data_IF_957080453518
#
_entry.id   IF_957080453518
#
_cell.length_a   1.000
_cell.length_b   1.000
_cell.length_c   1.000
_cell.angle_alpha   90.00
_cell.angle_beta   90.00
_cell.angle_gamma   90.00
#
_symmetry.space_group_name_H-M   'P 1'
#
loop_
_entity.id
_entity.type
_entity.pdbx_description
1 polymer ?
#
# COMPACT_ATOMS: atom_id res chain seq x y z
N UNK A 1 -8.71 19.83 -18.36
CA UNK A 1 -8.99 18.08 -17.71
C UNK A 1 -10.89 18.26 -17.91
N UNK A 2 -11.11 17.31 -18.17
CA UNK A 2 -12.33 16.24 -18.54
C UNK A 2 -13.62 16.89 -17.48
N UNK A 3 -15.02 16.56 -17.98
CA UNK A 3 -16.04 17.07 -17.34
C UNK A 3 -16.05 15.88 -15.99
N UNK A 4 -15.61 15.00 -16.60
CA UNK A 4 -16.13 13.44 -15.86
C UNK A 4 -15.02 13.41 -14.77
N UNK A 5 -13.40 13.65 -14.97
CA UNK A 5 -12.49 13.97 -14.09
C UNK A 5 -12.84 14.98 -13.01
N UNK A 6 -13.01 16.23 -13.31
CA UNK A 6 -13.57 17.05 -12.36
C UNK A 6 -14.47 17.04 -11.02
N UNK A 7 -15.51 16.21 -11.96
CA UNK A 7 -16.45 15.52 -10.53
C UNK A 7 -15.79 14.56 -10.42
N UNK A 8 -14.94 14.15 -10.48
CA UNK A 8 -13.99 13.01 -9.21
C UNK A 8 -13.55 13.43 -8.19
N UNK A 9 -12.94 14.92 -8.61
CA UNK A 9 -12.00 15.06 -7.78
C UNK A 9 -12.40 15.89 -6.55
N UNK A 10 -11.80 15.16 -5.20
CA UNK A 10 -12.26 15.13 -3.90
C UNK A 10 -10.90 16.19 -3.40
N UNK A 11 -10.09 16.72 -3.48
CA UNK A 11 -9.33 17.87 -2.96
C UNK A 11 -7.72 17.85 -3.81
N UNK A 12 -7.58 19.25 -4.47
CA UNK A 12 -6.14 19.18 -5.03
C UNK A 12 -5.19 20.68 -4.25
N UNK A 13 -4.50 20.56 -3.90
CA UNK A 13 -3.33 21.24 -2.95
C UNK A 13 -2.44 21.30 -3.66
N UNK A 14 -1.89 22.59 -4.22
CA UNK A 14 -0.97 23.24 -4.87
C UNK A 14 0.21 23.52 -3.70
N UNK A 15 1.30 22.34 -3.10
CA UNK A 15 2.47 22.40 -2.50
C UNK A 15 3.04 23.58 -2.32
N UNK A 16 3.78 23.83 -3.71
CA UNK A 16 4.68 24.87 -4.11
C UNK A 16 4.59 25.03 -6.15
N UNK A 17 5.34 25.92 -6.22
CA UNK A 17 5.54 26.33 -8.01
C UNK A 17 5.33 24.79 -8.80
N UNK A 18 5.99 23.93 -8.05
CA UNK A 18 7.03 22.41 -8.94
C UNK A 18 6.10 21.51 -7.88
N UNK A 19 4.73 21.71 -6.92
CA UNK A 19 4.67 20.16 -6.81
C UNK A 19 2.83 20.09 -6.72
N UNK A 20 1.81 20.10 -7.53
CA UNK A 20 0.66 19.52 -7.00
C UNK A 20 0.51 18.39 -6.49
N UNK A 21 -0.23 18.20 -5.35
CA UNK A 21 -1.20 16.86 -4.86
C UNK A 21 -2.64 17.05 -5.52
N UNK A 22 -3.29 16.04 -5.79
CA UNK A 22 -4.34 16.08 -6.39
C UNK A 22 -5.37 14.16 -6.14
N UNK A 23 -6.04 14.69 -5.60
CA UNK A 23 -6.95 13.25 -5.07
C UNK A 23 -8.13 13.09 -5.69
N UNK A 24 -8.48 12.08 -6.21
CA UNK A 24 -9.49 11.78 -7.13
C UNK A 24 -10.21 10.60 -6.45
N UNK A 25 -11.45 10.47 -6.75
CA UNK A 25 -12.66 9.53 -6.57
C UNK A 25 -12.50 8.43 -7.76
N UNK A 26 -12.14 7.28 -7.53
CA UNK A 26 -12.55 6.50 -8.68
C UNK A 26 -13.62 5.15 -7.92
N UNK A 27 -14.26 4.32 -8.82
CA UNK A 27 -15.29 3.38 -8.67
C UNK A 27 -15.02 2.83 -6.89
N UNK A 28 -13.61 2.06 -7.08
CA UNK A 28 -13.21 0.57 -5.95
C UNK A 28 -12.37 1.77 -5.21
N UNK A 29 -11.28 2.62 -5.31
CA UNK A 29 -10.47 3.35 -4.28
C UNK A 29 -10.42 4.70 -4.53
N UNK A 30 -9.28 5.60 -3.82
CA UNK A 30 -8.97 6.62 -4.18
C UNK A 30 -7.55 6.87 -4.82
N UNK A 31 -7.76 7.52 -5.99
CA UNK A 31 -6.36 7.65 -6.56
C UNK A 31 -5.66 9.25 -6.33
N UNK A 32 -4.59 8.95 -5.61
CA UNK A 32 -3.68 10.71 -5.49
C UNK A 32 -2.60 10.53 -6.59
N UNK A 33 -2.44 11.46 -6.90
CA UNK A 33 -1.40 11.61 -7.80
C UNK A 33 -0.62 13.32 -7.43
N UNK A 34 0.54 12.66 -7.27
CA UNK A 34 1.11 13.85 -6.99
C UNK A 34 2.43 14.38 -8.47
N UNK A 35 1.90 15.67 -9.12
CA UNK A 35 2.75 16.19 -10.27
C UNK A 35 3.48 17.04 -10.09
N UNK A 36 4.71 16.88 -10.11
CA UNK A 36 5.96 17.32 -9.87
C UNK A 36 6.53 18.05 -11.28
N UNK A 37 7.38 18.99 -11.26
CA UNK A 37 8.51 18.99 -12.11
C UNK A 37 9.96 19.70 -11.05
N UNK A 38 10.81 18.52 -11.26
CA UNK A 38 12.26 18.24 -10.35
C UNK A 38 12.70 19.74 -10.78
N UNK A 39 13.81 20.24 -9.91
CA UNK A 39 14.82 21.19 -10.40
C UNK A 39 15.73 20.49 -11.30
N UNK A 40 16.44 21.02 -12.62
CA UNK A 40 17.52 20.19 -13.51
C UNK A 40 18.67 19.94 -12.81
N UNK A 41 19.49 19.13 -13.57
CA UNK A 41 20.60 18.43 -12.67
C UNK A 41 21.88 19.73 -12.79
N UNK A 42 21.49 21.01 -13.30
CA UNK A 42 22.91 21.89 -13.06
C UNK A 42 22.60 22.73 -12.06
N UNK A 43 21.07 22.66 -11.50
CA UNK A 43 20.86 23.40 -10.14
C UNK A 43 22.02 22.82 -8.91
N UNK A 44 21.78 23.38 -7.86
CA UNK A 44 22.82 23.28 -6.48
C UNK A 44 22.02 22.38 -5.51
N UNK A 45 22.48 21.57 -5.35
CA UNK A 45 22.54 20.42 -4.58
C UNK A 45 21.22 20.79 -3.14
N UNK A 46 21.17 21.84 -2.91
CA UNK A 46 20.63 22.38 -1.43
C UNK A 46 19.40 22.34 -2.17
N UNK A 47 18.90 22.69 -3.58
CA UNK A 47 17.56 23.18 -3.94
C UNK A 47 16.97 21.65 -4.27
N UNK A 48 17.81 20.45 -4.71
CA UNK A 48 17.23 19.24 -5.00
C UNK A 48 16.97 18.69 -4.01
N UNK A 49 17.88 18.58 -2.66
CA UNK A 49 17.43 18.27 -0.97
C UNK A 49 15.82 18.71 -0.56
N UNK A 50 15.88 20.31 -0.92
CA UNK A 50 14.71 20.93 -0.84
C UNK A 50 13.90 20.14 -1.22
N UNK A 51 13.73 19.97 -2.29
CA UNK A 51 12.35 19.67 -3.55
C UNK A 51 12.14 17.78 -3.02
N UNK A 52 12.97 16.89 -2.79
CA UNK A 52 12.75 15.88 -2.68
C UNK A 52 12.33 15.47 -0.95
N UNK A 53 12.72 16.53 -0.23
CA UNK A 53 12.18 16.63 1.18
C UNK A 53 10.55 16.60 1.19
N UNK A 54 10.32 18.13 0.53
CA UNK A 54 9.11 18.32 0.33
C UNK A 54 8.40 17.37 -0.45
N UNK A 55 9.08 16.34 -1.30
CA UNK A 55 8.02 15.49 -2.68
C UNK A 55 7.98 14.19 -1.51
N UNK A 56 8.64 14.33 -0.80
CA UNK A 56 8.75 12.79 0.69
C UNK A 56 7.42 12.91 1.40
N UNK A 57 7.76 14.59 2.11
CA UNK A 57 6.23 14.72 2.89
C UNK A 57 5.07 14.53 2.41
N UNK A 58 5.05 14.95 0.77
CA UNK A 58 3.53 15.03 0.49
C UNK A 58 3.47 13.13 0.35
N UNK A 59 4.59 13.01 -0.50
CA UNK A 59 3.80 11.22 0.15
C UNK A 59 4.04 10.36 1.29
N UNK A 60 4.42 10.79 2.25
CA UNK A 60 3.99 10.43 3.38
C UNK A 60 2.96 11.09 4.26
N UNK A 61 2.36 12.23 3.72
CA UNK A 61 0.84 12.57 4.25
C UNK A 61 0.05 11.47 3.49
N UNK A 62 0.23 11.19 2.28
CA UNK A 62 -0.57 10.35 1.29
C UNK A 62 -1.45 9.44 2.12
N UNK A 63 -2.77 9.24 2.17
CA UNK A 63 -3.62 8.18 2.50
C UNK A 63 -3.30 6.68 2.26
N UNK A 64 -2.91 5.78 2.98
CA UNK A 64 -2.22 4.37 2.78
C UNK A 64 -2.96 3.58 2.19
N UNK A 65 -4.34 3.51 1.98
CA UNK A 65 -5.25 2.79 1.04
C UNK A 65 -5.73 3.75 -0.36
N UNK A 66 -5.30 4.78 -0.29
CA UNK A 66 -5.30 4.85 -1.81
C UNK A 66 -4.30 4.57 -2.63
N UNK A 67 -4.60 4.59 -4.59
CA UNK A 67 -3.48 4.48 -5.09
C UNK A 67 -2.84 5.58 -5.48
N UNK A 68 -1.39 5.27 -5.08
CA UNK A 68 -0.74 6.56 -5.02
C UNK A 68 0.24 6.47 -6.43
N UNK A 69 0.30 7.25 -7.01
CA UNK A 69 1.04 8.31 -8.50
C UNK A 69 1.69 8.91 -8.14
N UNK A 70 3.33 9.24 -8.61
CA UNK A 70 3.82 10.74 -8.61
C UNK A 70 4.59 10.61 -10.09
N UNK A 71 4.08 11.58 -10.95
CA UNK A 71 4.39 11.72 -12.16
C UNK A 71 4.94 12.92 -12.27
N UNK A 72 5.32 13.47 -13.78
CA UNK A 72 5.83 14.32 -14.52
C UNK A 72 7.24 14.13 -14.41
N UNK A 73 7.47 15.84 -15.35
CA UNK A 73 9.43 15.53 -15.18
C UNK A 73 9.74 15.76 -13.80
N UNK A 74 10.89 14.68 -14.08
CA UNK A 74 11.88 14.38 -13.02
C UNK A 74 13.37 15.24 -12.95
N UNK A 75 13.76 15.40 -14.23
CA UNK A 75 14.81 15.99 -14.95
C UNK A 75 15.66 14.83 -14.60
N UNK A 76 15.24 13.83 -14.15
CA UNK A 76 16.16 12.20 -13.87
C UNK A 76 16.45 11.18 -14.96
N UNK A 77 17.88 10.78 -14.94
CA UNK A 77 17.90 9.78 -15.78
C UNK A 77 18.16 8.42 -14.86
N UNK A 78 17.44 7.44 -14.78
CA UNK A 78 17.65 6.61 -13.94
C UNK A 78 18.56 5.09 -14.23
N UNK A 79 18.90 5.07 -15.82
CA UNK A 79 19.56 4.22 -16.37
C UNK A 79 18.88 2.85 -16.16
N UNK A 80 19.81 2.32 -17.06
CA UNK A 80 19.71 0.24 -17.17
C UNK A 80 20.29 -0.54 -16.21
N UNK A 81 21.22 -0.29 -15.42
CA UNK A 81 21.50 -0.39 -14.09
C UNK A 81 20.71 -0.45 -13.00
N UNK A 82 20.33 -1.97 -12.10
CA UNK A 82 19.43 -2.20 -11.20
C UNK A 82 20.16 -2.59 -10.54
N UNK A 83 21.31 -3.02 -10.24
CA UNK A 83 22.25 -3.79 -8.87
C UNK A 83 21.49 -4.07 -7.93
N UNK A 84 21.47 -2.34 -7.22
CA UNK A 84 20.75 -2.41 -5.99
C UNK A 84 20.02 -1.31 -5.93
N UNK A 85 18.95 -2.01 -6.96
CA UNK A 85 17.58 -1.24 -6.91
C UNK A 85 16.34 -1.94 -7.52
N UNK A 86 16.54 -3.29 -7.72
CA UNK A 86 15.69 -4.41 -8.33
C UNK A 86 13.98 -4.30 -7.62
N UNK A 87 13.91 -3.89 -6.42
CA UNK A 87 12.74 -3.43 -6.00
C UNK A 87 11.78 -2.80 -6.72
N UNK A 88 12.49 -1.56 -7.34
CA UNK A 88 11.70 -0.37 -7.55
C UNK A 88 11.87 -0.19 -9.09
N UNK A 89 13.28 -0.30 -9.73
CA UNK A 89 13.58 -0.68 -11.01
C UNK A 89 13.03 -1.76 -11.63
N UNK A 90 12.36 -1.62 -12.90
CA UNK A 90 12.44 -2.80 -13.83
C UNK A 90 13.61 -3.04 -14.60
N UNK A 91 13.79 -4.19 -15.58
CA UNK A 91 14.85 -4.66 -16.47
C UNK A 91 15.18 -3.60 -17.71
N UNK A 92 14.14 -3.07 -17.96
CA UNK A 92 13.95 -1.76 -19.04
C UNK A 92 14.13 -0.60 -18.93
N UNK A 93 15.09 -0.21 -17.89
CA UNK A 93 15.87 0.94 -18.03
C UNK A 93 16.15 1.08 -19.23
N UNK A 94 16.58 2.49 -19.39
CA UNK A 94 17.70 3.41 -20.33
C UNK A 94 18.41 4.19 -19.98
N UNK A 95 19.76 4.20 -20.90
CA UNK A 95 20.98 4.74 -20.38
C UNK A 95 21.80 4.65 -19.35
N UNK A 96 22.05 5.44 -18.75
CA UNK A 96 23.32 5.64 -17.78
C UNK A 96 22.60 6.66 -16.68
N UNK A 97 22.43 6.34 -15.45
CA UNK A 97 22.36 7.17 -14.60
C UNK A 97 23.11 9.02 -14.63
N UNK A 98 22.00 9.79 -14.03
CA UNK A 98 22.84 11.05 -13.78
C UNK A 98 22.46 11.16 -12.00
N UNK A 99 22.85 12.33 -11.64
CA UNK A 99 22.55 12.20 -10.22
C UNK A 99 21.46 13.28 -9.82
N UNK A 100 20.47 13.70 -10.88
CA UNK A 100 18.91 13.47 -10.46
C UNK A 100 18.24 12.12 -10.38
N UNK A 101 18.80 11.31 -11.58
CA UNK A 101 18.41 10.07 -11.12
C UNK A 101 18.89 8.96 -10.18
N UNK A 102 20.19 9.02 -9.34
CA UNK A 102 20.06 8.78 -8.16
C UNK A 102 19.22 8.90 -6.87
N UNK A 103 19.26 10.49 -6.73
CA UNK A 103 17.96 11.02 -6.15
C UNK A 103 16.59 10.15 -6.36
N UNK A 104 16.25 10.24 -7.70
CA UNK A 104 14.86 9.69 -7.72
C UNK A 104 15.27 8.35 -7.25
N UNK A 105 16.14 7.40 -7.24
CA UNK A 105 16.22 6.06 -7.16
C UNK A 105 15.85 6.12 -5.42
N UNK A 106 16.76 6.60 -4.83
CA UNK A 106 16.83 6.51 -3.82
C UNK A 106 15.75 7.34 -2.79
N UNK A 107 14.70 7.95 -3.03
CA UNK A 107 13.34 8.57 -2.84
C UNK A 107 12.39 7.40 -3.50
N UNK A 108 12.22 6.86 -4.26
CA UNK A 108 12.04 5.59 -4.86
C UNK A 108 11.65 4.25 -3.87
N UNK A 109 12.75 4.21 -3.59
CA UNK A 109 13.65 3.25 -2.09
C UNK A 109 12.91 3.70 -1.05
N UNK A 110 12.96 4.68 -0.87
CA UNK A 110 12.46 5.18 0.76
C UNK A 110 11.22 5.01 0.72
N UNK A 111 10.36 5.60 -0.28
CA UNK A 111 8.65 5.48 -0.32
C UNK A 111 8.44 4.30 -0.82
N UNK A 112 8.92 2.84 -1.22
CA UNK A 112 7.75 2.01 -1.76
C UNK A 112 7.71 2.03 -2.99
N UNK A 113 8.57 3.04 -4.12
CA UNK A 113 7.54 3.41 -5.65
C UNK A 113 8.31 2.43 -6.64
N UNK A 114 7.65 2.26 -7.47
CA UNK A 114 8.14 1.60 -8.43
C UNK A 114 8.05 2.58 -9.43
N UNK A 115 9.09 2.66 -10.41
CA UNK A 115 9.41 3.37 -11.61
C UNK A 115 8.97 2.60 -12.73
N UNK A 116 8.07 3.01 -13.34
CA UNK A 116 7.06 2.67 -14.18
C UNK A 116 8.04 2.41 -15.63
N UNK A 117 8.55 3.52 -16.00
CA UNK A 117 8.89 4.11 -17.13
C UNK A 117 10.23 2.56 -17.56
N UNK A 118 10.85 1.88 -16.44
CA UNK A 118 11.73 0.46 -16.77
C UNK A 118 11.30 -0.52 -16.41
N UNK A 119 9.63 -0.80 -16.59
CA UNK A 119 9.13 -1.90 -16.09
C UNK A 119 8.55 -3.18 -17.25
N UNK A 120 8.38 -1.88 -18.34
CA UNK A 120 7.74 -2.85 -19.81
C UNK A 120 9.31 -2.93 -20.86
N UNK A 121 9.06 -4.03 -21.51
CA UNK A 121 9.99 -4.29 -22.65
C UNK A 121 8.89 -2.95 -24.02
N UNK A 122 10.05 -2.63 -24.12
CA UNK A 122 9.49 -1.50 -25.66
C UNK A 122 10.47 -0.90 -26.20
N UNK A 123 10.18 -0.32 -27.35
CA UNK A 123 11.33 -0.12 -28.29
C UNK A 123 12.22 1.57 -27.64
N UNK A 124 13.39 2.01 -27.86
CA UNK A 124 13.61 3.02 -27.30
C UNK A 124 12.78 4.19 -27.74
N UNK A 125 12.45 4.44 -28.73
CA UNK A 125 11.30 5.49 -29.29
C UNK A 125 10.05 5.21 -28.92
N UNK A 126 9.94 4.12 -27.68
CA UNK A 126 8.48 4.53 -27.25
C UNK A 126 9.32 4.42 -25.81
N UNK A 127 10.51 5.28 -25.40
CA UNK A 127 10.77 5.10 -23.88
C UNK A 127 11.38 6.86 -23.77
N UNK A 128 11.66 7.41 -24.26
CA UNK A 128 12.05 8.64 -24.83
C UNK A 128 10.76 9.54 -24.41
N UNK A 129 11.35 10.64 -23.86
CA UNK A 129 10.20 11.81 -23.44
C UNK A 129 10.28 12.94 -23.43
N UNK A 130 11.75 13.19 -24.31
CA UNK A 130 12.52 14.84 -24.19
C UNK A 130 13.71 14.16 -25.21
N UNK A 131 13.65 15.40 -26.29
CA UNK A 131 14.24 15.58 -27.35
C UNK A 131 15.25 16.92 -27.19
N UNK A 132 16.58 16.56 -27.63
CA UNK A 132 17.08 18.26 -27.42
C UNK A 132 16.64 18.86 -28.48
N UNK A 133 16.79 20.26 -28.49
CA UNK A 133 16.75 21.53 -29.31
C UNK A 133 16.91 20.92 -31.11
N UNK A 134 18.40 20.02 -30.59
CA UNK A 134 19.04 20.32 -32.13
C UNK A 134 18.97 18.96 -32.24
N UNK A 135 17.65 17.95 -31.65
CA UNK A 135 17.53 16.89 -32.38
C UNK A 135 17.83 15.54 -31.86
N UNK A 136 19.29 16.04 -31.60
CA UNK A 136 20.45 14.76 -31.14
C UNK A 136 20.12 14.29 -30.49
N UNK A 137 19.96 14.74 -29.03
CA UNK A 137 19.94 13.89 -28.11
C UNK A 137 18.57 13.45 -27.64
N UNK A 138 17.76 12.17 -27.23
CA UNK A 138 16.78 11.47 -25.98
C UNK A 138 16.81 11.37 -25.02
N UNK A 139 16.07 11.25 -24.61
CA UNK A 139 16.04 10.93 -22.70
C UNK A 139 14.93 10.88 -22.70
N UNK A 140 14.95 10.28 -21.06
CA UNK A 140 13.93 9.56 -20.46
C UNK A 140 13.73 10.77 -19.18
N UNK A 141 13.06 11.74 -19.21
CA UNK A 141 13.22 12.15 -18.01
C UNK A 141 11.87 12.99 -17.16
N UNK A 142 10.93 12.20 -17.82
CA UNK A 142 9.78 12.32 -17.52
C UNK A 142 9.22 10.73 -16.95
N UNK A 143 8.91 10.64 -15.56
CA UNK A 143 8.38 9.45 -14.85
C UNK A 143 6.85 9.19 -14.49
N UNK A 144 7.03 7.77 -14.50
CA UNK A 144 5.60 7.15 -13.58
C UNK A 144 5.85 6.87 -12.73
N UNK A 145 6.02 7.26 -11.60
CA UNK A 145 5.94 6.11 -10.25
C UNK A 145 4.96 5.82 -9.76
N UNK A 146 4.27 4.51 -9.43
CA UNK A 146 3.33 4.48 -8.46
C UNK A 146 3.61 3.25 -6.77
N UNK A 147 3.19 3.52 -5.87
CA UNK A 147 3.52 2.66 -4.94
C UNK A 147 3.32 0.89 -5.26
N UNK A 148 4.27 0.17 -4.60
CA UNK A 148 5.04 -1.12 -5.30
C UNK A 148 3.26 -1.70 -4.65
N UNK A 149 2.76 -1.76 -3.94
CA UNK A 149 1.65 -2.82 -3.81
C UNK A 149 0.85 -2.50 -4.67
N UNK A 150 0.72 -1.66 -5.78
CA UNK A 150 -0.22 -1.14 -7.11
C UNK A 150 0.76 -1.98 -7.94
N UNK A 151 1.78 -1.86 -8.52
CA UNK A 151 2.53 -2.51 -8.95
C UNK A 151 2.09 -2.94 -10.32
N UNK A 152 1.65 -4.02 -10.27
CA UNK A 152 0.48 -5.15 -10.99
C UNK A 152 -0.53 -4.48 -11.69
N UNK A 153 -0.92 -3.37 -11.03
CA UNK A 153 -2.35 -2.68 -11.41
C UNK A 153 -1.61 -1.91 -12.55
N UNK A 154 -0.39 -1.53 -12.84
CA UNK A 154 -0.02 -0.82 -13.53
C UNK A 154 0.63 -1.99 -14.81
N UNK A 155 0.17 -1.35 -15.60
CA UNK A 155 0.24 -2.32 -17.26
C UNK A 155 0.74 -2.13 -18.19
N UNK A 156 0.77 -0.13 -18.66
CA UNK A 156 1.29 0.12 -19.79
C UNK A 156 2.17 1.47 -19.08
N UNK A 157 3.39 1.44 -19.27
CA UNK A 157 3.58 2.99 -19.52
C UNK A 157 4.93 3.15 -20.78
N UNK A 158 4.44 4.20 -21.14
CA UNK A 158 5.55 4.54 -22.39
C UNK A 158 4.91 6.24 -22.76
N UNK A 159 5.94 6.81 -23.79
CA UNK A 159 5.75 8.14 -24.78
C UNK A 159 5.42 8.04 -25.73
N UNK A 160 4.57 9.04 -26.19
CA UNK A 160 2.82 8.38 -27.04
C UNK A 160 3.86 9.74 -27.79
N UNK A 161 4.33 9.12 -29.07
CA UNK A 161 4.65 10.12 -30.32
C UNK A 161 4.27 10.41 -30.95
N UNK A 162 2.13 10.27 -31.09
CA UNK A 162 1.54 10.77 -32.01
C UNK A 162 0.56 11.90 -31.39
N UNK A 163 0.67 12.69 -30.49
CA UNK A 163 0.67 13.49 -29.75
C UNK A 163 1.17 14.72 -30.12
N UNK A 164 1.15 15.55 -31.28
CA UNK A 164 1.91 17.35 -31.45
C UNK A 164 1.88 18.17 -30.64
N UNK A 165 2.53 18.47 -29.99
CA UNK A 165 2.23 19.62 -28.67
C UNK A 165 3.15 21.03 -29.18
N UNK A 166 3.46 20.54 -29.90
CA UNK A 166 5.08 21.71 -30.40
C UNK A 166 5.77 21.60 -28.76
N UNK A 167 6.19 20.89 -28.30
CA UNK A 167 7.36 20.44 -27.02
C UNK A 167 8.43 20.06 -27.36
N UNK A 168 9.54 20.13 -26.78
CA UNK A 168 10.45 18.90 -27.25
C UNK A 168 10.20 17.71 -26.43
N UNK A 169 9.12 18.13 -25.47
CA UNK A 169 8.79 16.84 -24.63
C UNK A 169 7.69 15.80 -24.90
N UNK A 170 7.81 14.60 -25.18
CA UNK A 170 7.46 13.77 -25.34
C UNK A 170 5.89 13.34 -24.66
N UNK A 171 4.17 13.11 -24.50
CA UNK A 171 3.26 13.19 -24.01
C UNK A 171 3.67 11.85 -22.92
N UNK A 172 3.56 10.91 -21.87
CA UNK A 172 4.01 9.71 -21.53
C UNK A 172 2.63 9.29 -21.24
N UNK A 173 1.78 8.22 -21.51
CA UNK A 173 0.89 7.38 -20.80
C UNK A 173 1.22 6.28 -20.26
N UNK A 174 0.19 5.91 -19.40
CA UNK A 174 -0.06 5.32 -18.15
C UNK A 174 -1.26 4.15 -17.92
N UNK A 175 -1.66 3.38 -17.81
CA UNK A 175 -2.71 2.80 -18.44
C UNK A 175 -2.37 1.93 -16.86
N UNK A 176 -3.26 1.97 -15.98
CA UNK A 176 -3.89 1.76 -14.71
C UNK A 176 -5.37 0.51 -14.65
N UNK A 177 -4.74 -0.68 -14.41
CA UNK A 177 -5.82 -1.28 -13.99
C UNK A 177 -6.21 -1.99 -12.24
N UNK A 178 -7.04 -1.58 -11.99
CA UNK A 178 -7.27 -1.84 -10.17
C UNK A 178 -7.58 -3.30 -10.41
N UNK A 179 -7.09 -4.28 -10.12
CA UNK A 179 -7.37 -5.63 -9.88
C UNK A 179 -7.68 -5.79 -8.38
N UNK A 180 -9.25 -5.71 -8.29
CA UNK A 180 -9.89 -6.10 -6.68
C UNK A 180 -9.63 -7.56 -6.79
N UNK A 181 -8.83 -8.46 -5.77
CA UNK A 181 -9.08 -9.68 -5.07
C UNK A 181 -10.54 -9.87 -4.72
N UNK A 182 -11.16 -10.87 -5.60
CA UNK A 182 -12.32 -11.61 -4.94
C UNK A 182 -12.19 -12.31 -3.67
N UNK A 183 -12.86 -11.60 -2.69
CA UNK A 183 -12.71 -12.27 -1.72
C UNK A 183 -13.24 -13.76 -1.78
N UNK A 184 -12.50 -14.90 -2.17
CA UNK A 184 -13.35 -16.27 -1.70
C UNK A 184 -13.99 -16.45 -0.47
N UNK A 185 -15.37 -16.24 -0.63
CA UNK A 185 -16.44 -16.78 0.44
C UNK A 185 -15.57 -18.02 0.89
N UNK A 186 -14.79 -17.70 2.11
CA UNK A 186 -14.54 -19.42 2.45
C UNK A 186 -15.39 -20.17 2.74
N UNK A 187 -16.33 -21.01 1.74
CA UNK A 187 -17.64 -21.52 2.42
C UNK A 187 -17.05 -21.60 3.93
N UNK A 188 -17.35 -21.30 5.20
CA UNK A 188 -17.63 -21.55 6.43
C UNK A 188 -17.99 -22.79 6.37
N UNK A 189 -17.22 -23.65 6.48
CA UNK A 189 -17.66 -25.38 7.03
C UNK A 189 -17.91 -24.93 8.20
N UNK A 190 -19.73 -25.64 7.73
CA UNK A 190 -20.39 -25.80 8.83
C UNK A 190 -19.74 -25.67 10.09
N UNK A 191 -19.86 -23.90 10.99
CA UNK A 191 -19.29 -24.29 12.57
C UNK A 191 -19.71 -25.40 12.80
N UNK A 192 -18.79 -26.41 13.23
CA UNK A 192 -18.90 -27.70 13.50
C UNK A 192 -20.11 -27.15 15.12
N UNK A 193 -21.04 -27.28 15.05
CA UNK A 193 -21.91 -27.69 15.80
C UNK A 193 -21.66 -28.29 17.06
N UNK A 194 -21.29 -27.71 18.24
CA UNK A 194 -21.20 -28.81 19.38
C UNK A 194 -22.17 -28.71 19.96
N UNK A 195 -22.57 -30.32 20.25
CA UNK A 195 -23.76 -30.67 20.73
C UNK A 195 -23.43 -30.21 22.31
N UNK A 196 -24.15 -29.11 22.65
CA UNK A 196 -23.88 -28.24 24.30
C UNK A 196 -24.59 -29.09 25.03
N UNK A 197 -25.80 -29.68 24.79
CA UNK A 197 -26.54 -30.38 25.59
C UNK A 197 -26.03 -31.67 26.52
N UNK A 198 -25.01 -32.57 25.97
CA UNK A 198 -24.34 -33.08 26.60
C UNK A 198 -23.21 -32.79 27.99
N UNK A 199 -23.11 -31.53 27.89
CA UNK A 199 -22.40 -30.83 29.08
C UNK A 199 -23.99 -30.26 30.31
N UNK A 200 -24.91 -30.79 30.25
CA UNK A 200 -25.77 -31.15 31.10
C UNK A 200 -25.94 -32.36 32.33
N UNK A 201 -25.27 -33.76 31.53
CA UNK A 201 -24.66 -34.39 32.49
C UNK A 201 -23.59 -33.99 33.27
N UNK A 202 -24.03 -33.83 34.35
CA UNK A 202 -23.16 -34.13 35.30
C UNK A 202 -21.18 -35.27 34.89
N UNK A 203 -21.62 -35.85 34.72
CA UNK A 203 -20.31 -36.73 34.50
C UNK A 203 -20.03 -36.79 33.38
N UNK A 204 -20.27 -36.41 32.31
CA UNK A 204 -19.73 -35.45 30.78
C UNK A 204 -18.99 -34.70 30.53
N UNK A 205 -19.69 -33.42 31.79
CA UNK A 205 -18.95 -32.21 32.36
C UNK A 205 -17.93 -32.28 32.81
N UNK A 206 -17.74 -33.31 34.11
CA UNK A 206 -16.55 -33.35 34.69
C UNK A 206 -15.16 -33.69 33.90
N UNK A 207 -15.68 -35.18 32.70
CA UNK A 207 -15.08 -35.45 32.11
C UNK A 207 -14.11 -34.36 30.82
N UNK A 208 -15.00 -33.96 30.45
CA UNK A 208 -14.31 -32.96 29.66
C UNK A 208 -14.08 -31.55 29.74
N UNK A 209 -14.17 -31.70 31.47
CA UNK A 209 -13.17 -30.60 32.15
C UNK A 209 -11.36 -30.90 32.49
N UNK A 210 -12.08 -31.69 32.57
CA UNK A 210 -10.40 -33.14 33.20
C UNK A 210 -10.08 -33.50 31.89
N UNK A 211 -10.31 -33.23 30.66
CA UNK A 211 -9.57 -33.39 29.44
C UNK A 211 -8.83 -32.18 29.09
N UNK A 212 -10.14 -31.28 29.60
CA UNK A 212 -9.72 -29.77 29.23
C UNK A 212 -8.14 -29.23 29.99
N UNK A 213 -8.48 -29.75 30.61
CA UNK A 213 -6.92 -29.56 32.13
C UNK A 213 -6.09 -30.15 31.96
N UNK A 214 -5.96 -31.45 31.99
CA UNK A 214 -4.84 -32.16 31.23
C UNK A 214 -4.26 -31.97 29.53
N UNK A 215 -4.73 -31.51 29.28
CA UNK A 215 -4.23 -30.62 27.76
C UNK A 215 -3.80 -29.59 27.68
N UNK A 216 -4.09 -28.40 28.18
CA UNK A 216 -3.46 -27.05 28.81
C UNK A 216 -2.79 -27.29 29.88
N UNK A 217 -2.36 -28.14 30.98
CA UNK A 217 -1.33 -28.24 31.94
C UNK A 217 -0.11 -29.62 31.02
N UNK A 218 -0.56 -30.46 30.38
CA UNK A 218 0.25 -30.67 29.09
C UNK A 218 1.10 -30.34 28.81
N UNK A 219 0.68 -28.87 28.30
CA UNK A 219 1.10 -27.78 27.57
C UNK A 219 1.90 -26.61 28.49
N UNK A 220 1.86 -26.53 29.30
CA UNK A 220 2.60 -25.79 30.44
C UNK A 220 3.84 -26.35 30.86
N UNK A 221 4.11 -27.99 31.06
CA UNK A 221 5.39 -28.31 31.15
C UNK A 221 6.56 -28.16 30.05
N UNK A 222 6.03 -28.36 28.97
CA UNK A 222 7.01 -28.17 28.23
C UNK A 222 8.03 -26.63 27.59
N UNK A 223 7.18 -25.43 28.85
CA UNK A 223 7.85 -24.83 28.77
C UNK A 223 8.93 -24.29 30.07
N UNK A 224 10.32 -24.48 29.65
CA UNK A 224 10.91 -24.37 31.39
C UNK A 224 12.47 -23.16 30.67
N UNK A 225 12.32 -22.05 30.12
CA UNK A 225 12.43 -21.02 29.64
C UNK A 225 12.12 -19.79 30.53
N UNK A 226 13.30 -18.38 30.92
CA UNK A 226 12.29 -17.55 31.44
C UNK A 226 12.05 -16.54 30.78
N UNK A 227 11.63 -16.38 29.84
CA UNK A 227 10.69 -15.86 28.99
C UNK A 227 9.41 -16.42 28.82
N UNK A 228 9.15 -17.62 29.55
CA UNK A 228 7.82 -17.74 29.89
C UNK A 228 7.07 -17.30 30.62
N UNK A 229 7.56 -16.73 31.95
CA UNK A 229 6.85 -16.26 32.93
C UNK A 229 5.92 -15.39 32.75
N UNK A 230 6.95 -13.90 31.51
CA UNK A 230 6.37 -13.13 30.99
C UNK A 230 5.21 -13.29 30.23
N UNK A 231 5.19 -14.17 28.88
CA UNK A 231 4.18 -14.76 28.38
C UNK A 231 2.56 -15.43 28.93
N UNK A 232 3.09 -16.12 30.32
CA UNK A 232 2.21 -16.85 30.81
C UNK A 232 1.72 -16.00 31.86
N UNK A 233 2.12 -14.74 32.19
CA UNK A 233 1.74 -13.65 33.07
C UNK A 233 0.59 -12.96 31.76
N UNK A 234 0.97 -12.77 30.65
CA UNK A 234 0.19 -12.11 29.84
C UNK A 234 -0.76 -12.88 29.32
N UNK A 235 -0.70 -14.07 29.28
CA UNK A 235 -1.82 -15.23 28.29
C UNK A 235 -2.70 -15.43 29.50
N UNK A 236 -2.32 -14.99 30.92
CA UNK A 236 -3.50 -15.14 32.29
C UNK A 236 -4.43 -13.69 32.40
N UNK A 237 -3.36 -13.01 32.21
CA UNK A 237 -4.29 -11.45 31.81
C UNK A 237 -5.26 -11.68 30.97
N UNK A 238 -4.87 -11.68 29.39
CA UNK A 238 -6.11 -12.17 28.59
C UNK A 238 -7.43 -13.06 28.63
N UNK A 239 -7.04 -14.32 29.44
CA UNK A 239 -7.70 -15.20 29.58
C UNK A 239 -8.80 -14.65 30.80
N UNK A 240 -8.15 -14.16 31.80
CA UNK A 240 -8.88 -13.20 33.12
C UNK A 240 -9.70 -12.63 32.34
N UNK A 241 -9.59 -11.35 31.55
CA UNK A 241 -10.30 -10.83 30.94
C UNK A 241 -11.26 -11.00 30.05
N UNK A 242 -10.93 -12.44 29.18
CA UNK A 242 -12.13 -12.61 28.01
C UNK A 242 -13.08 -13.59 29.15
N UNK A 243 -12.61 -14.47 30.31
CA UNK A 243 -13.89 -15.01 31.41
C UNK A 243 -14.51 -13.99 32.20
N UNK A 244 -13.85 -13.02 32.48
CA UNK A 244 -14.84 -11.40 32.87
C UNK A 244 -15.76 -11.18 32.19
N UNK A 245 -15.37 -10.86 30.59
CA UNK A 245 -15.97 -10.19 30.04
C UNK A 245 -17.67 -11.34 29.63
N UNK A 246 -16.90 -12.64 29.34
CA UNK A 246 -18.09 -13.95 29.19
C UNK A 246 -18.75 -13.86 30.17
N UNK A 247 -18.68 -13.87 31.74
CA UNK A 247 -19.08 -13.52 32.95
C UNK A 247 -20.46 -12.80 32.81
N UNK A 248 -19.90 -11.73 32.59
CA UNK A 248 -21.03 -10.43 32.60
C UNK A 248 -21.72 -10.33 31.68
N UNK A 249 -21.75 -10.77 30.21
CA UNK A 249 -22.45 -11.35 29.27
C UNK A 249 -23.60 -11.95 29.64
N UNK A 250 -23.17 -13.15 30.31
CA UNK A 250 -24.02 -13.94 30.77
C UNK A 250 -25.13 -13.31 32.43
N UNK A 251 -24.37 -13.22 32.85
CA UNK A 251 -25.44 -11.87 34.06
C UNK A 251 -26.20 -11.08 33.60
N UNK A 252 -25.83 -10.23 32.44
CA UNK A 252 -26.80 -9.12 32.20
C UNK A 252 -28.18 -10.13 30.87
N UNK A 253 -27.50 -11.40 30.49
CA UNK A 253 -28.58 -12.08 30.02
C UNK A 253 -29.56 -12.80 31.02
N UNK A 254 -29.30 -12.99 32.27
CA UNK A 254 -30.31 -13.80 33.12
C UNK A 254 -30.96 -12.09 33.93
N UNK A 255 -30.37 -11.09 34.09
CA UNK A 255 -31.31 -10.10 34.09
C UNK A 255 -32.25 -9.36 33.64
N UNK A 256 -32.22 -9.38 32.19
CA UNK A 256 -33.10 -9.61 30.70
C UNK A 256 -34.08 -10.61 30.85
N UNK A 257 -34.30 -11.46 31.54
CA UNK A 257 -35.17 -12.91 31.29
C UNK A 257 -35.85 -12.59 32.19
N UNK A 258 -35.67 -12.16 33.64
CA UNK A 258 -36.67 -11.90 35.14
C UNK A 258 -37.43 -10.63 34.96
N UNK A 259 -37.12 -9.53 33.91
CA UNK A 259 -38.25 -8.43 33.23
C UNK A 259 -38.69 -8.74 32.90
N UNK A 260 -39.11 -9.83 32.04
CA UNK A 260 -40.38 -9.78 31.03
C UNK A 260 -41.34 -10.18 31.32
N UNK A 261 -41.51 -11.26 32.89
CA UNK A 261 -42.59 -12.21 33.24
C UNK A 261 -42.94 -11.02 34.28
N UNK A 262 -43.88 -9.85 34.28
CA UNK A 262 -44.28 -9.34 35.30
C UNK A 262 -45.90 -8.74 34.70
N UNK A 263 -46.75 -9.11 34.21
CA UNK A 263 -48.33 -8.85 34.62
C UNK A 263 -48.98 -8.05 33.56
N UNK A 264 -50.11 -8.46 33.17
CA UNK A 264 -51.38 -8.55 32.41
C UNK A 264 -51.42 -8.26 31.22
#
# INVERSE_FOLDING_TARGET
MSPAAYRTMLKWTPINERILFARLATTHTKLSVIVCYAPTNEVDHDVKDSFYETLQAVTKDNPKYDVLCVVVDLNAKVGADRKYCLEVLGPHGLGQINENGALLVDFALSDDLGVGGTLFEYKNVHKYTWTSPDGSTRNQIDHFLIARRWRTSLLDVRGYRGADAQSDHMLMIAHIQIKLRAQKKTQQGLKKLYDTDKLEDQKIRRDFCISLRNKFDASVVEANDSESQTLCSIKTKHISRYLFKKQKIMENSVENFNEGTGLI
#
